data_IF_525964518192
#
_entry.id   IF_525964518192
#
_cell.length_a   1.000
_cell.length_b   1.000
_cell.length_c   1.000
_cell.angle_alpha   90.00
_cell.angle_beta   90.00
_cell.angle_gamma   90.00
#
_symmetry.space_group_name_H-M   'P 1'
#
loop_
_entity.id
_entity.type
_entity.pdbx_description
1 polymer ?
#
# COMPACT_ATOMS: atom_id res chain seq x y z
N UNK A 1 -14.43 -9.10 -5.57
CA UNK A 1 -13.16 -9.11 -6.44
C UNK A 1 -11.99 -8.43 -5.84
N UNK A 2 -11.03 -8.68 -5.02
CA UNK A 2 -10.26 -7.25 -4.80
C UNK A 2 -9.11 -7.47 -5.87
N UNK A 3 -8.49 -6.03 -5.93
CA UNK A 3 -7.08 -5.79 -6.73
C UNK A 3 -6.18 -6.11 -5.97
N UNK A 4 -5.00 -6.82 -6.67
CA UNK A 4 -3.46 -6.94 -5.92
C UNK A 4 -2.62 -6.18 -5.94
N UNK A 5 -1.56 -5.37 -5.44
CA UNK A 5 -0.13 -5.42 -5.96
C UNK A 5 0.67 -5.95 -4.69
N UNK A 6 1.94 -6.15 -5.77
CA UNK A 6 3.07 -7.08 -5.01
C UNK A 6 4.25 -6.29 -6.13
N UNK A 7 5.36 -6.55 -5.05
CA UNK A 7 6.54 -5.40 -5.53
C UNK A 7 7.40 -6.47 -5.21
N UNK A 8 8.78 -7.20 -5.51
CA UNK A 8 10.38 -7.57 -5.45
C UNK A 8 11.28 -6.98 -6.23
N UNK A 9 11.79 -6.58 -5.49
CA UNK A 9 13.64 -5.87 -6.03
C UNK A 9 14.46 -5.97 -5.33
N UNK A 10 15.76 -6.24 -6.37
CA UNK A 10 16.99 -6.55 -5.79
C UNK A 10 17.71 -5.52 -4.96
N UNK A 11 17.36 -4.57 -5.04
CA UNK A 11 17.79 -3.25 -4.52
C UNK A 11 16.86 -2.29 -3.97
N UNK A 12 17.12 -1.38 -3.39
CA UNK A 12 16.01 -0.68 -2.23
C UNK A 12 15.42 0.33 -3.41
N UNK A 13 13.92 -0.01 -3.43
CA UNK A 13 13.45 0.99 -4.71
C UNK A 13 12.02 1.66 -3.99
N UNK A 14 11.68 2.75 -4.16
CA UNK A 14 10.61 3.13 -4.50
C UNK A 14 9.52 2.79 -4.77
N UNK A 15 8.45 2.82 -3.79
CA UNK A 15 7.35 1.74 -4.18
C UNK A 15 5.64 3.45 -3.97
N UNK A 16 6.43 4.16 -3.53
CA UNK A 16 5.21 5.45 -3.25
C UNK A 16 4.09 5.66 -4.18
N UNK A 17 4.97 5.49 -5.53
CA UNK A 17 4.15 5.82 -6.63
C UNK A 17 3.22 4.81 -6.82
N UNK A 18 3.90 3.26 -6.89
CA UNK A 18 2.77 2.14 -7.27
C UNK A 18 1.74 2.04 -6.15
N UNK A 19 2.11 2.47 -5.05
CA UNK A 19 0.74 2.46 -4.11
C UNK A 19 0.40 3.83 -4.17
N UNK A 20 0.52 5.05 -4.59
CA UNK A 20 -0.24 5.52 -4.47
C UNK A 20 -1.44 5.50 -6.03
N UNK A 21 -1.29 4.69 -6.71
CA UNK A 21 -1.88 4.21 -8.04
C UNK A 21 -3.11 3.41 -7.40
N UNK A 22 -2.36 2.32 -6.23
CA UNK A 22 -3.37 1.42 -5.84
C UNK A 22 -4.43 2.27 -5.00
N UNK A 23 -4.23 2.85 -3.89
CA UNK A 23 -4.61 3.57 -2.90
C UNK A 23 -5.81 4.40 -3.79
N UNK A 24 -5.88 4.49 -5.01
CA UNK A 24 -6.72 5.33 -5.98
C UNK A 24 -7.74 4.61 -6.26
N UNK A 25 -7.62 3.82 -6.89
CA UNK A 25 -8.24 2.38 -7.79
C UNK A 25 -8.73 1.81 -6.12
N UNK A 26 -8.51 2.00 -4.65
CA UNK A 26 -9.08 1.77 -3.83
C UNK A 26 -10.00 2.26 -3.23
N UNK A 27 -11.39 3.02 -4.25
CA UNK A 27 -12.93 3.84 -4.00
C UNK A 27 -12.62 4.82 -4.55
N UNK A 28 -11.68 5.39 -5.32
CA UNK A 28 -12.22 6.58 -5.93
C UNK A 28 -11.76 6.15 -7.37
N UNK A 29 -11.02 5.52 -8.22
CA UNK A 29 -10.73 5.49 -10.14
C UNK A 29 -11.62 4.07 -9.86
N UNK A 30 -11.56 3.19 -8.96
CA UNK A 30 -12.35 1.62 -9.35
C UNK A 30 -13.16 1.81 -8.24
N UNK A 31 -13.80 -0.07 -8.08
CA UNK A 31 -15.04 -0.39 -7.31
C UNK A 31 -14.51 -1.00 -5.61
N UNK A 32 -13.39 -1.01 -5.40
CA UNK A 32 -12.22 -1.93 -4.27
C UNK A 32 -12.17 -0.66 -2.83
N UNK A 33 -13.83 -1.00 -2.49
CA UNK A 33 -13.83 -0.11 -0.98
C UNK A 33 -14.11 -0.73 0.16
N UNK A 34 -14.00 -2.17 0.46
CA UNK A 34 -14.08 -2.62 1.17
C UNK A 34 -13.31 -3.20 2.30
N UNK A 35 -12.61 -1.94 2.27
CA UNK A 35 -10.82 -1.75 2.70
C UNK A 35 -9.52 -2.75 2.38
N UNK A 36 -8.89 -2.90 2.57
CA UNK A 36 -7.45 -3.12 2.44
C UNK A 36 -6.16 -3.15 3.13
N UNK A 37 -5.28 -3.91 2.61
CA UNK A 37 -4.05 -4.09 4.04
C UNK A 37 -2.75 -3.76 3.00
N UNK A 38 -1.58 -3.60 3.78
CA UNK A 38 -0.46 -4.01 3.06
C UNK A 38 0.50 -4.44 3.66
N UNK A 39 1.28 -5.85 3.48
CA UNK A 39 2.92 -6.30 3.95
C UNK A 39 3.99 -5.56 3.58
N UNK A 40 5.09 -5.05 4.45
CA UNK A 40 5.99 -4.91 3.70
C UNK A 40 7.01 -4.96 4.75
N UNK A 41 8.19 -5.23 4.09
CA UNK A 41 9.65 -6.54 4.78
C UNK A 41 10.93 -5.39 5.35
N UNK A 42 10.63 -5.59 6.37
CA UNK A 42 11.82 -3.80 6.50
C UNK A 42 12.75 -5.27 7.38
N UNK A 43 14.34 -5.45 6.23
CA UNK A 43 15.13 -6.30 6.82
C UNK A 43 14.72 -7.48 6.29
N UNK A 44 14.79 -8.54 7.45
CA UNK A 44 14.24 -9.85 7.91
C UNK A 44 12.98 -9.86 8.95
N UNK A 45 12.48 -8.26 8.90
CA UNK A 45 11.11 -8.04 9.86
C UNK A 45 10.09 -7.70 8.53
N UNK A 46 8.59 -7.78 9.21
CA UNK A 46 7.32 -7.45 8.65
C UNK A 46 6.80 -6.63 9.23
N UNK A 47 6.32 -5.51 8.32
CA UNK A 47 5.31 -4.49 8.95
C UNK A 47 3.82 -4.78 8.11
N UNK A 48 2.86 -5.02 8.83
CA UNK A 48 1.52 -5.19 8.15
C UNK A 48 0.58 -3.90 8.93
N UNK A 49 0.28 -3.11 7.57
CA UNK A 49 -0.83 -2.62 7.86
C UNK A 49 -2.31 -3.10 7.44
N UNK A 50 -3.48 -2.88 7.83
CA UNK A 50 -4.92 -3.14 7.62
C UNK A 50 -5.50 -1.89 8.50
N UNK A 51 -6.97 -1.01 6.96
CA UNK A 51 -7.90 -0.47 7.35
C UNK A 51 -9.23 -1.01 6.88
N UNK A 52 -10.01 -0.62 7.47
CA UNK A 52 -11.71 -1.31 7.32
C UNK A 52 -12.09 -0.15 5.94
N UNK A 53 -11.64 1.24 5.97
CA UNK A 53 -12.01 2.10 5.38
C UNK A 53 -11.53 1.76 3.67
N UNK A 54 -11.91 2.59 2.68
CA UNK A 54 -11.20 2.64 1.37
C UNK A 54 -9.80 2.91 1.26
N UNK A 55 -8.95 2.29 0.66
CA UNK A 55 -7.26 3.22 0.29
C UNK A 55 -7.45 4.37 -0.04
N UNK A 56 -8.21 4.59 -0.75
CA UNK A 56 -8.26 6.45 -0.83
C UNK A 56 -8.60 7.41 -0.02
N UNK A 57 -9.26 7.06 0.93
CA UNK A 57 -9.69 7.64 2.25
C UNK A 57 -9.14 7.07 3.48
N UNK A 58 -8.56 6.00 3.68
CA UNK A 58 -7.44 5.53 4.67
C UNK A 58 -6.01 6.12 5.28
N UNK A 59 -6.33 7.03 6.48
CA UNK A 59 -5.40 7.73 6.88
C UNK A 59 -4.08 7.02 6.78
N UNK A 60 -4.43 5.47 7.43
CA UNK A 60 -3.20 4.79 7.61
C UNK A 60 -2.22 4.61 5.71
N UNK A 61 -3.11 4.81 4.71
CA UNK A 61 -2.85 4.72 3.43
C UNK A 61 -2.05 6.31 3.40
N UNK A 62 -2.90 7.19 3.95
CA UNK A 62 -1.98 8.29 3.65
C UNK A 62 -0.75 8.33 4.32
N UNK A 63 -0.42 8.07 5.35
CA UNK A 63 0.83 8.05 6.49
C UNK A 63 1.75 6.92 5.32
N UNK A 64 1.38 5.91 4.97
CA UNK A 64 2.60 4.78 4.37
C UNK A 64 3.43 5.50 3.24
N UNK A 65 2.14 6.44 2.26
CA UNK A 65 2.73 7.10 1.19
C UNK A 65 3.50 8.20 1.21
N UNK A 66 3.61 8.83 2.17
CA UNK A 66 4.40 9.79 2.85
C UNK A 66 5.46 9.12 3.77
N UNK A 67 5.19 8.32 4.31
CA UNK A 67 6.54 7.74 4.86
C UNK A 67 7.57 6.65 4.08
N UNK A 68 8.77 7.52 3.83
CA UNK A 68 10.02 6.71 2.96
C UNK A 68 10.45 4.92 3.53
N UNK A 69 9.45 4.49 2.78
CA UNK A 69 9.97 3.30 3.60
C UNK A 69 10.59 2.84 2.19
N UNK A 70 11.66 2.18 2.40
CA UNK A 70 13.14 1.65 2.33
C UNK A 70 13.12 0.00 2.51
N UNK A 71 12.58 -1.04 1.30
CA UNK A 71 12.56 -2.73 1.56
C UNK A 71 14.23 -2.41 1.10
N UNK A 72 14.89 -2.79 2.37
CA UNK A 72 16.30 -3.48 2.02
C UNK A 72 16.30 -5.07 1.63
#
# INVERSE_FOLDING_TARGET
MCQLLGMNCAAPTDFSFSLKGFCRRGGETDKHSHGWGATIYEGRGLRCFHDTLPACQSPIAELIQNYPIRTY
#
